data_IF_832017051788
#
_entry.id   IF_832017051788
#
_cell.length_a   1.000
_cell.length_b   1.000
_cell.length_c   1.000
_cell.angle_alpha   90.00
_cell.angle_beta   90.00
_cell.angle_gamma   90.00
#
_symmetry.space_group_name_H-M   'P 1'
#
loop_
_entity.id
_entity.type
_entity.pdbx_description
1 polymer ?
#
# COMPACT_ATOMS: atom_id res chain seq x y z
N UNK A 1 32.42 6.47 32.69
CA UNK A 1 31.45 7.00 32.00
C UNK A 1 30.29 7.65 31.90
N UNK A 2 30.04 8.95 31.99
CA UNK A 2 29.45 9.77 32.19
C UNK A 2 28.75 9.79 31.49
N UNK A 3 27.27 9.16 31.48
CA UNK A 3 26.09 9.14 30.25
C UNK A 3 25.94 11.02 30.45
N UNK A 4 25.74 11.53 29.64
CA UNK A 4 25.14 12.89 28.98
C UNK A 4 24.02 12.84 28.59
N UNK A 5 23.23 13.06 30.10
CA UNK A 5 21.60 12.58 29.84
C UNK A 5 21.39 13.54 29.33
N UNK A 6 21.46 14.87 29.30
CA UNK A 6 21.03 15.82 28.71
C UNK A 6 21.07 15.74 27.09
N UNK A 7 22.03 14.87 26.15
CA UNK A 7 21.88 15.16 25.08
C UNK A 7 21.00 13.49 24.95
N UNK A 8 20.47 13.10 26.11
CA UNK A 8 19.65 11.83 25.92
C UNK A 8 18.02 12.25 25.78
N UNK A 9 18.07 13.37 26.63
CA UNK A 9 16.94 14.04 27.29
C UNK A 9 16.13 14.95 25.93
N UNK A 10 17.81 15.19 25.29
CA UNK A 10 17.20 15.98 24.04
C UNK A 10 16.44 14.91 22.76
N UNK A 11 17.12 13.81 22.78
CA UNK A 11 16.59 12.79 21.69
C UNK A 11 14.87 12.06 22.74
N UNK A 12 15.10 11.59 23.73
CA UNK A 12 13.80 11.67 24.45
C UNK A 12 12.36 12.45 23.94
N UNK A 13 13.11 13.41 24.00
CA UNK A 13 11.84 14.52 23.54
C UNK A 13 11.13 14.21 21.91
N UNK A 14 12.32 14.16 21.05
CA UNK A 14 12.14 14.21 19.76
C UNK A 14 10.85 12.54 19.51
N UNK A 15 11.63 11.64 20.38
CA UNK A 15 11.24 10.10 20.32
C UNK A 15 9.39 10.58 20.66
N UNK A 16 9.35 10.99 22.01
CA UNK A 16 8.32 11.16 22.30
C UNK A 16 7.30 12.10 21.27
N UNK A 17 7.65 13.05 20.87
CA UNK A 17 7.09 13.80 19.81
C UNK A 17 6.74 13.05 18.41
N UNK A 18 7.52 12.52 18.03
CA UNK A 18 6.78 11.38 17.10
C UNK A 18 6.00 10.37 17.37
N UNK A 19 5.76 9.65 18.75
CA UNK A 19 4.81 9.15 18.98
C UNK A 19 3.95 9.77 19.12
N UNK A 20 3.69 10.54 19.82
CA UNK A 20 2.75 11.27 20.01
C UNK A 20 1.69 11.52 18.62
N UNK A 21 2.64 11.95 17.26
CA UNK A 21 2.49 12.17 15.99
C UNK A 21 1.96 10.93 15.49
N UNK A 22 2.66 9.34 15.64
CA UNK A 22 2.14 8.58 15.00
C UNK A 22 0.82 7.91 15.51
N UNK A 23 0.53 8.30 16.78
CA UNK A 23 -0.89 8.01 17.31
C UNK A 23 -1.72 8.72 16.78
N UNK A 24 -1.54 10.12 16.61
CA UNK A 24 -2.75 11.12 16.18
C UNK A 24 -2.82 10.73 14.50
N UNK A 25 -1.68 10.39 14.01
CA UNK A 25 -1.76 9.62 12.43
C UNK A 25 -3.02 8.36 12.40
N UNK A 26 -2.55 7.51 13.30
CA UNK A 26 -3.40 6.35 13.59
C UNK A 26 -4.86 6.65 14.10
N UNK A 27 -5.09 7.24 14.79
CA UNK A 27 -6.46 7.80 15.06
C UNK A 27 -7.01 8.73 13.80
N UNK A 28 -6.70 9.29 13.36
CA UNK A 28 -6.86 9.73 11.63
C UNK A 28 -6.89 8.56 10.79
N UNK A 29 -6.12 7.71 10.36
CA UNK A 29 -6.37 6.84 9.75
C UNK A 29 -7.66 5.86 10.13
N UNK A 30 -8.06 5.54 11.24
CA UNK A 30 -9.34 4.84 12.32
C UNK A 30 -10.07 5.36 11.66
N UNK A 31 -10.52 6.89 11.85
CA UNK A 31 -11.48 7.18 11.81
C UNK A 31 -11.74 7.45 9.88
N UNK A 32 -10.83 7.72 9.00
CA UNK A 32 -10.64 7.41 7.89
C UNK A 32 -11.33 6.15 7.71
N UNK A 33 -10.67 4.60 8.19
CA UNK A 33 -10.98 3.38 8.12
C UNK A 33 -12.47 2.96 8.36
N UNK A 34 -13.20 3.85 9.38
CA UNK A 34 -14.57 4.02 9.76
C UNK A 34 -15.59 4.63 8.52
N UNK A 35 -15.34 5.09 8.00
CA UNK A 35 -16.15 6.09 6.73
C UNK A 35 -15.86 5.01 5.49
N UNK A 36 -14.61 4.58 5.66
CA UNK A 36 -14.24 3.38 4.11
C UNK A 36 -15.23 1.97 4.31
N UNK A 37 -15.01 1.61 5.83
CA UNK A 37 -15.48 0.54 6.01
C UNK A 37 -17.07 -0.14 5.40
N UNK A 38 -16.90 -1.13 4.13
CA UNK A 38 -18.45 -1.12 3.42
C UNK A 38 -19.04 -1.79 4.62
N UNK A 39 -20.44 -1.16 4.69
CA UNK A 39 -21.24 -1.81 5.47
C UNK A 39 -21.49 -3.40 5.38
N UNK A 40 -21.20 -4.35 4.43
CA UNK A 40 -21.02 -5.24 4.16
C UNK A 40 -19.92 -5.99 4.17
N UNK A 41 -18.85 -6.79 4.95
CA UNK A 41 -18.06 -6.85 5.54
C UNK A 41 -18.03 -8.57 4.93
N UNK A 42 -19.35 -9.27 5.22
CA UNK A 42 -19.84 -10.19 5.12
C UNK A 42 -20.31 -10.72 3.66
N UNK A 43 -20.66 -9.84 2.81
CA UNK A 43 -21.09 -9.99 1.25
C UNK A 43 -20.17 -10.90 0.51
N UNK A 44 -21.07 -12.41 0.35
CA UNK A 44 -20.16 -12.85 -0.89
C UNK A 44 -19.77 -11.67 -2.06
N UNK A 45 -18.61 -11.63 -2.64
CA UNK A 45 -18.28 -10.63 -3.92
C UNK A 45 -19.11 -11.28 -4.86
N UNK A 46 -19.55 -10.34 -5.49
CA UNK A 46 -21.14 -10.49 -6.32
C UNK A 46 -20.29 -10.26 -7.64
N UNK A 47 -19.83 -11.06 -8.36
CA UNK A 47 -19.08 -11.29 -9.68
C UNK A 47 -18.29 -12.55 -9.50
N UNK A 48 -18.64 -13.19 -10.84
CA UNK A 48 -17.34 -14.00 -10.93
C UNK A 48 -16.12 -13.48 -11.31
N UNK A 49 -15.25 -14.54 -10.34
CA UNK A 49 -14.02 -14.33 -9.80
C UNK A 49 -13.22 -14.79 -11.48
N UNK A 50 -13.00 -13.60 -12.00
CA UNK A 50 -12.30 -13.72 -14.19
C UNK A 50 -10.94 -14.47 -13.12
N UNK A 51 -10.62 -15.13 -13.87
CA UNK A 51 -9.21 -15.93 -13.32
C UNK A 51 -8.01 -15.25 -14.61
N UNK A 52 -7.69 -13.94 -13.58
CA UNK A 52 -6.40 -13.15 -14.18
C UNK A 52 -5.30 -13.87 -15.05
N UNK A 53 -5.39 -15.65 -15.26
CA UNK A 53 -4.92 -15.97 -15.87
C UNK A 53 -5.31 -16.89 -17.24
N UNK A 54 -6.16 -15.96 -18.15
CA UNK A 54 -6.41 -16.46 -18.85
C UNK A 54 -5.38 -16.01 -20.30
N UNK A 55 -4.58 -17.68 -20.00
CA UNK A 55 -3.69 -17.50 -20.52
C UNK A 55 -3.95 -17.63 -22.44
N UNK A 56 -4.19 -16.22 -22.97
CA UNK A 56 -3.58 -16.55 -24.23
C UNK A 56 -3.65 -17.64 -25.16
N UNK A 57 -4.96 -18.34 -25.32
CA UNK A 57 -5.25 -19.54 -26.09
C UNK A 57 -6.30 -18.90 -26.83
N UNK A 58 -5.78 -18.50 -28.19
CA UNK A 58 -6.66 -18.09 -29.52
C UNK A 58 -6.08 -16.40 -29.64
N UNK A 59 -5.24 -15.90 -29.99
CA UNK A 59 -5.49 -15.26 -31.36
C UNK A 59 -3.90 -15.19 -31.79
N UNK A 60 -3.57 -16.14 -32.53
CA UNK A 60 -2.68 -16.03 -33.75
C UNK A 60 -2.33 -14.26 -33.83
N UNK A 61 -0.53 -13.83 -34.01
CA UNK A 61 -0.29 -12.85 -34.63
C UNK A 61 1.04 -12.59 -33.75
N UNK A 62 2.45 -13.16 -34.14
CA UNK A 62 3.37 -12.72 -33.69
C UNK A 62 3.93 -11.07 -33.18
N UNK A 63 3.56 -11.07 -32.21
CA UNK A 63 4.14 -9.63 -31.00
C UNK A 63 5.09 -9.70 -31.06
N UNK A 64 5.89 -8.95 -31.83
CA UNK A 64 7.34 -8.70 -31.75
C UNK A 64 7.46 -8.04 -30.39
N UNK A 65 8.53 -8.81 -29.56
CA UNK A 65 9.34 -8.53 -28.44
C UNK A 65 9.02 -7.03 -28.23
N UNK A 66 9.38 -5.91 -28.98
CA UNK A 66 9.65 -4.55 -28.64
C UNK A 66 7.91 -4.03 -29.04
N UNK A 67 6.92 -4.10 -28.87
CA UNK A 67 5.42 -4.05 -28.42
C UNK A 67 5.38 -3.83 -27.49
N UNK A 68 5.96 -5.17 -26.50
CA UNK A 68 5.98 -5.81 -25.23
C UNK A 68 6.91 -4.72 -24.61
N UNK A 69 8.23 -4.51 -24.74
CA UNK A 69 9.19 -3.56 -24.13
C UNK A 69 8.62 -2.16 -23.87
N UNK A 70 7.94 -1.69 -25.11
CA UNK A 70 7.04 -0.69 -25.21
C UNK A 70 6.14 0.10 -23.79
N UNK A 71 4.94 -1.52 -24.12
CA UNK A 71 4.13 -1.35 -23.08
C UNK A 71 4.84 -1.71 -21.49
N UNK A 72 5.43 -2.38 -21.31
CA UNK A 72 6.05 -2.38 -20.04
C UNK A 72 6.75 -1.08 -19.63
N UNK A 73 7.16 -0.01 -20.50
CA UNK A 73 7.45 1.42 -20.51
C UNK A 73 6.44 2.29 -20.43
N UNK A 74 5.76 2.19 -21.07
CA UNK A 74 4.21 3.14 -20.73
C UNK A 74 3.21 2.71 -19.68
N UNK A 75 3.22 1.54 -19.06
CA UNK A 75 2.36 1.15 -18.23
C UNK A 75 3.14 0.89 -16.77
N UNK A 76 4.32 0.59 -17.38
CA UNK A 76 5.22 -0.10 -15.59
C UNK A 76 4.48 -1.13 -14.81
N UNK A 77 4.33 -2.45 -15.76
CA UNK A 77 4.00 -3.61 -14.38
C UNK A 77 5.81 -3.86 -14.44
#
# INVERSE_FOLDING_TARGET
MIFSLRKWMARLKFLFLFLVLTFIMYQALRICSVWIEPIHKYKEPDGESVKAFSQFKDQTEPVRMLDRLRFFYWYGE
#
